data_IF_815794533394
#
_entry.id   IF_815794533394
#
_cell.length_a   1.000
_cell.length_b   1.000
_cell.length_c   1.000
_cell.angle_alpha   90.00
_cell.angle_beta   90.00
_cell.angle_gamma   90.00
#
_symmetry.space_group_name_H-M   'P 1'
#
loop_
_entity.id
_entity.type
_entity.pdbx_description
1 polymer ?
#
# COMPACT_ATOMS: atom_id res chain seq x y z
N UNK A 1 -36.75 10.56 -3.15
CA UNK A 1 -35.93 9.30 -2.97
C UNK A 1 -34.81 10.13 -3.42
N UNK A 2 -34.11 10.35 -4.56
CA UNK A 2 -33.07 10.98 -4.25
C UNK A 2 -32.07 11.62 -3.60
N UNK A 3 -32.93 13.13 -3.13
CA UNK A 3 -32.79 13.50 -1.68
C UNK A 3 -32.67 12.90 -0.27
N UNK A 4 -33.12 12.20 0.13
CA UNK A 4 -32.91 11.44 1.05
C UNK A 4 -32.14 10.43 0.88
N UNK A 5 -31.37 9.48 -0.51
CA UNK A 5 -30.03 8.96 -0.62
C UNK A 5 -28.86 9.93 -0.38
N UNK A 6 -29.20 11.17 -0.68
CA UNK A 6 -27.77 12.02 -1.07
C UNK A 6 -27.41 11.99 1.05
N UNK A 7 -28.62 12.91 1.15
CA UNK A 7 -28.60 13.01 2.70
C UNK A 7 -27.73 11.89 3.88
N UNK A 8 -28.84 10.63 3.44
CA UNK A 8 -27.95 9.22 3.88
C UNK A 8 -26.19 9.44 3.77
N UNK A 9 -25.63 9.37 2.31
CA UNK A 9 -24.14 9.32 1.88
C UNK A 9 -24.00 10.14 2.79
N UNK A 10 -24.20 11.39 2.95
CA UNK A 10 -23.51 12.57 3.68
C UNK A 10 -23.54 12.36 5.05
N UNK A 11 -24.33 11.77 5.62
CA UNK A 11 -24.29 11.63 6.92
C UNK A 11 -23.34 10.56 7.13
N UNK A 12 -23.19 9.79 6.34
CA UNK A 12 -22.38 8.42 6.35
C UNK A 12 -20.76 8.89 6.49
N UNK A 13 -20.64 9.62 5.22
CA UNK A 13 -19.20 10.50 5.33
C UNK A 13 -18.62 11.18 6.42
N UNK A 14 -19.80 11.58 6.33
CA UNK A 14 -19.32 12.31 8.45
C UNK A 14 -18.82 11.82 9.43
N UNK A 15 -19.79 10.12 9.58
CA UNK A 15 -19.68 10.17 10.58
C UNK A 15 -18.20 8.91 10.50
N UNK A 16 -18.41 8.20 9.06
CA UNK A 16 -17.52 7.27 8.72
C UNK A 16 -15.77 7.47 9.58
N UNK A 17 -15.21 8.66 9.79
CA UNK A 17 -13.85 8.73 10.12
C UNK A 17 -13.70 8.14 11.48
N UNK A 18 -14.83 9.07 12.33
CA UNK A 18 -15.22 8.95 14.29
C UNK A 18 -15.43 7.92 14.00
N UNK A 19 -16.12 6.61 13.43
CA UNK A 19 -15.84 5.19 13.82
C UNK A 19 -15.34 4.59 13.23
N UNK A 20 -14.41 5.08 12.38
CA UNK A 20 -13.07 4.27 12.38
C UNK A 20 -12.09 4.84 13.58
N UNK A 21 -12.07 5.79 13.81
CA UNK A 21 -11.02 6.65 14.73
C UNK A 21 -11.52 5.71 16.05
N UNK A 22 -12.80 5.64 16.40
CA UNK A 22 -13.61 4.56 17.44
C UNK A 22 -13.12 3.89 17.84
N UNK A 23 -13.06 3.08 16.14
CA UNK A 23 -12.57 0.91 16.63
C UNK A 23 -10.91 1.29 16.79
N UNK A 24 -10.03 2.01 16.52
CA UNK A 24 -9.04 2.61 16.94
C UNK A 24 -8.30 2.48 17.83
N UNK A 25 -9.43 2.97 18.58
CA UNK A 25 -9.00 3.15 20.61
C UNK A 25 -9.27 2.23 21.00
N UNK A 26 -10.39 1.24 20.63
CA UNK A 26 -10.27 -0.29 21.18
C UNK A 26 -9.06 -0.85 21.19
N UNK A 27 -7.96 -0.86 20.57
CA UNK A 27 -6.70 -1.66 20.66
C UNK A 27 -5.63 -0.70 21.55
N UNK A 28 -6.08 0.51 21.78
CA UNK A 28 -5.08 1.10 22.99
C UNK A 28 -4.86 0.11 24.07
N UNK A 29 -5.92 -0.14 25.07
CA UNK A 29 -5.58 -1.14 26.39
C UNK A 29 -4.83 -2.11 25.66
N UNK A 30 -4.80 -3.19 24.68
CA UNK A 30 -4.28 -4.14 23.69
C UNK A 30 -2.63 -4.04 23.38
N UNK A 31 -2.55 -2.51 23.34
CA UNK A 31 -1.29 -2.26 22.69
C UNK A 31 -0.53 -1.63 24.51
N UNK A 32 -0.83 -1.39 25.18
CA UNK A 32 -0.35 -1.16 26.36
C UNK A 32 0.26 -2.14 27.24
N UNK A 33 -0.82 -3.28 27.18
CA UNK A 33 -0.58 -4.54 27.75
C UNK A 33 0.03 -5.59 27.07
N UNK A 34 0.61 -5.32 25.81
CA UNK A 34 1.36 -6.08 25.06
C UNK A 34 2.84 -5.42 25.21
N UNK A 35 2.94 -4.40 25.48
CA UNK A 35 4.05 -3.64 26.00
C UNK A 35 4.26 -3.95 27.41
N UNK A 36 3.65 -3.25 27.72
CA UNK A 36 4.19 -4.43 29.31
C UNK A 36 4.52 -5.63 29.61
N UNK A 37 4.01 -6.49 29.35
CA UNK A 37 4.57 -8.07 28.68
C UNK A 37 5.44 -8.67 28.25
N UNK A 38 5.80 -7.46 27.33
CA UNK A 38 7.33 -7.94 26.66
C UNK A 38 8.14 -7.02 27.28
N UNK A 39 7.79 -6.31 28.35
CA UNK A 39 9.23 -5.46 28.99
C UNK A 39 9.42 -4.23 27.86
N UNK A 40 8.84 -3.80 26.69
CA UNK A 40 9.18 -2.86 26.12
C UNK A 40 8.73 -1.48 26.80
N UNK A 41 9.23 -0.78 27.54
CA UNK A 41 8.83 0.62 28.61
C UNK A 41 9.25 1.91 27.39
N UNK A 42 10.39 1.08 26.35
CA UNK A 42 10.16 2.13 25.26
C UNK A 42 9.34 2.68 24.31
N UNK A 43 8.25 1.24 23.71
CA UNK A 43 7.28 1.87 23.64
C UNK A 43 6.19 2.84 24.13
N UNK A 44 6.25 2.67 25.62
CA UNK A 44 5.21 2.93 26.63
C UNK A 44 6.00 5.03 26.59
N UNK A 45 7.06 4.93 26.57
CA UNK A 45 7.47 6.21 26.66
C UNK A 45 8.13 7.07 25.64
N UNK A 46 7.80 6.58 24.43
CA UNK A 46 7.98 7.50 23.48
C UNK A 46 6.50 7.15 22.92
N UNK A 47 5.87 8.41 22.32
CA UNK A 47 4.19 8.78 21.42
C UNK A 47 4.47 8.36 20.32
N UNK A 48 5.33 8.25 19.33
CA UNK A 48 5.94 7.97 18.26
C UNK A 48 5.73 6.49 18.17
N UNK A 49 6.58 5.70 18.81
CA UNK A 49 6.84 4.65 18.89
C UNK A 49 5.57 3.48 19.61
N UNK A 50 4.98 4.09 20.32
CA UNK A 50 3.35 4.08 20.86
C UNK A 50 2.03 4.10 19.62
N UNK A 51 2.50 5.45 18.80
CA UNK A 51 1.86 5.55 17.43
C UNK A 51 1.64 4.46 17.05
N UNK A 52 3.01 4.05 16.09
CA UNK A 52 3.22 2.98 15.19
C UNK A 52 2.67 1.54 16.17
N UNK A 53 2.68 1.21 17.23
CA UNK A 53 2.36 0.18 17.45
C UNK A 53 1.02 0.04 17.34
N UNK A 54 0.42 0.98 18.08
CA UNK A 54 -0.92 1.01 17.88
C UNK A 54 -1.93 0.52 16.88
N UNK A 55 -1.23 1.95 15.90
CA UNK A 55 -1.50 1.66 14.55
C UNK A 55 -1.27 0.54 14.01
N UNK A 56 -0.18 -0.30 14.08
CA UNK A 56 0.15 -1.61 13.69
C UNK A 56 -1.21 -2.35 14.24
N UNK A 57 -1.38 -2.84 15.53
CA UNK A 57 -2.11 -3.47 15.98
C UNK A 57 -3.73 -3.38 15.57
N UNK A 58 -4.07 -1.80 15.08
CA UNK A 58 -5.13 -1.58 14.41
C UNK A 58 -5.77 -1.96 12.95
N UNK A 59 -4.17 -1.99 12.05
CA UNK A 59 -4.21 -2.33 11.26
C UNK A 59 -4.19 -3.89 10.81
N UNK A 60 -3.98 -4.67 11.96
CA UNK A 60 -3.66 -6.27 11.87
C UNK A 60 -5.21 -6.64 11.75
N UNK A 61 -6.07 -5.97 12.52
CA UNK A 61 -7.56 -6.14 12.53
C UNK A 61 -8.17 -5.89 11.42
N UNK A 62 -8.10 -4.25 10.64
CA UNK A 62 -9.32 -4.14 9.72
C UNK A 62 -8.12 -4.27 8.69
N UNK A 63 -7.50 -4.19 8.34
CA UNK A 63 -6.49 -4.70 6.92
C UNK A 63 -7.13 -5.54 6.17
N UNK A 64 -7.95 -6.99 7.00
CA UNK A 64 -8.49 -7.75 5.93
C UNK A 64 -9.80 -7.35 5.71
N UNK A 65 -10.57 -6.51 6.35
CA UNK A 65 -11.51 -5.92 5.78
C UNK A 65 -11.11 -4.80 4.78
N UNK A 66 -10.25 -4.08 4.85
CA UNK A 66 -10.45 -2.73 4.56
C UNK A 66 -9.75 -3.51 2.42
N UNK A 67 -8.95 -4.70 2.59
CA UNK A 67 -8.71 -5.29 1.69
C UNK A 67 -9.68 -5.97 0.82
N UNK A 68 -10.95 -6.74 1.39
CA UNK A 68 -12.00 -7.08 0.72
C UNK A 68 -12.74 -6.23 0.10
N UNK A 69 -12.77 -4.98 0.61
CA UNK A 69 -13.56 -3.91 0.39
C UNK A 69 -12.75 -3.42 -0.99
N UNK A 70 -11.79 -3.64 -1.11
CA UNK A 70 -11.04 -2.31 -2.06
C UNK A 70 -10.68 -3.10 -3.39
N UNK A 71 -9.97 -4.47 -3.44
CA UNK A 71 -9.58 -5.40 -3.65
C UNK A 71 -10.31 -5.18 -5.56
N UNK A 72 -11.75 -5.37 -5.35
CA UNK A 72 -12.57 -5.29 -6.89
C UNK A 72 -11.88 -4.05 -7.45
N UNK A 73 -11.25 -2.76 -7.10
CA UNK A 73 -10.70 -2.19 -7.74
C UNK A 73 -8.98 -1.84 -7.79
N UNK A 74 -8.37 -2.75 -6.91
CA UNK A 74 -6.72 -2.90 -6.79
C UNK A 74 -6.42 -3.87 -7.82
N UNK A 75 -7.40 -4.33 -7.84
CA UNK A 75 -6.72 -5.84 -9.17
C UNK A 75 -7.09 -5.51 -10.57
N UNK A 76 -8.12 -5.19 -10.79
CA UNK A 76 -8.14 -4.07 -12.19
C UNK A 76 -7.16 -3.17 -12.42
N UNK A 77 -6.79 -2.27 -11.67
CA UNK A 77 -5.54 -1.29 -11.11
C UNK A 77 -4.46 -1.75 -11.89
N UNK A 78 -4.22 -3.04 -11.03
CA UNK A 78 -2.42 -3.36 -11.05
C UNK A 78 -2.59 -4.20 -12.44
N UNK A 79 -3.82 -5.02 -13.02
CA UNK A 79 -4.01 -5.50 -14.35
C UNK A 79 -3.95 -5.04 -15.39
N UNK A 80 -4.16 -3.39 -15.33
CA UNK A 80 -4.32 -2.60 -16.23
C UNK A 80 -5.45 -2.43 -16.58
N UNK A 81 -6.48 -2.88 -15.83
CA UNK A 81 -8.00 -2.49 -16.21
C UNK A 81 -8.66 -1.10 -16.20
N UNK A 82 -7.80 -0.16 -16.00
CA UNK A 82 -8.30 0.94 -15.61
C UNK A 82 -8.10 1.88 -16.38
N UNK A 83 -8.70 3.00 -17.17
CA UNK A 83 -8.59 3.78 -17.94
C UNK A 83 -9.09 5.16 -17.28
N UNK A 84 -8.54 6.03 -17.28
CA UNK A 84 -9.19 7.52 -16.97
C UNK A 84 -10.01 7.52 -15.73
N UNK A 85 -10.04 6.66 -14.69
CA UNK A 85 -10.75 6.15 -13.23
C UNK A 85 -11.88 5.50 -13.81
N UNK A 86 -12.14 4.63 -14.99
CA UNK A 86 -13.02 3.62 -15.49
C UNK A 86 -12.57 2.64 -15.27
N UNK A 87 -13.05 1.47 -15.03
CA UNK A 87 -13.41 -0.06 -14.87
C UNK A 87 -13.61 -0.69 -15.47
N UNK A 88 -12.80 -1.69 -16.55
CA UNK A 88 -13.21 -2.46 -17.68
C UNK A 88 -12.80 -3.85 -17.37
N UNK A 89 -13.40 -4.66 -18.24
CA UNK A 89 -13.26 -5.98 -18.34
C UNK A 89 -11.79 -6.32 -18.75
N UNK A 90 -11.49 -5.86 -19.66
CA UNK A 90 -10.13 -5.92 -21.11
C UNK A 90 -8.98 -4.68 -20.56
N UNK A 91 -8.28 -5.21 -20.44
CA UNK A 91 -6.63 -4.80 -20.51
C UNK A 91 -6.73 -3.59 -21.26
N UNK A 92 -6.49 -2.58 -21.15
CA UNK A 92 -6.35 -1.61 -21.89
C UNK A 92 -5.31 -0.63 -21.68
N UNK A 93 -4.44 -0.50 -20.39
CA UNK A 93 -3.20 0.21 -20.09
C UNK A 93 -2.12 -1.20 -19.73
N UNK A 94 -1.21 -0.88 -19.58
CA UNK A 94 0.31 -1.76 -19.11
C UNK A 94 0.08 -2.14 -17.71
N UNK A 95 -0.13 -3.50 -17.17
CA UNK A 95 -0.39 -3.87 -16.39
C UNK A 95 1.13 -3.52 -15.25
N UNK A 96 1.38 -4.15 -14.00
CA UNK A 96 2.48 -3.93 -13.73
C UNK A 96 3.16 -5.05 -14.03
N UNK A 97 4.49 -5.13 -14.01
CA UNK A 97 5.39 -5.56 -14.95
C UNK A 97 7.17 -5.20 -14.41
N UNK A 98 8.26 -5.91 -14.77
CA UNK A 98 9.03 -5.33 -14.46
C UNK A 98 9.58 -5.09 -13.02
N UNK A 99 10.61 -4.48 -12.72
CA UNK A 99 10.64 -4.32 -11.12
C UNK A 99 9.87 -3.00 -10.64
N UNK A 100 9.13 -3.90 -9.77
CA UNK A 100 8.19 -3.28 -8.66
C UNK A 100 8.56 -2.40 -7.23
N UNK A 101 8.32 -1.47 -6.92
CA UNK A 101 8.08 -0.66 -5.86
C UNK A 101 6.64 -0.47 -4.69
N UNK A 102 6.85 -1.52 -3.92
CA UNK A 102 5.19 -1.32 -2.98
C UNK A 102 5.77 -0.55 -1.93
N UNK A 103 5.33 0.58 -1.98
CA UNK A 103 5.07 1.48 -0.55
C UNK A 103 4.03 0.96 0.38
N UNK A 104 4.51 0.85 1.43
CA UNK A 104 3.59 0.99 2.78
C UNK A 104 2.90 -0.99 2.37
N UNK A 105 4.08 -1.74 2.14
CA UNK A 105 3.71 -3.12 2.28
C UNK A 105 3.29 -3.90 3.52
N UNK A 106 2.79 -3.24 4.31
CA UNK A 106 3.04 -3.54 5.97
C UNK A 106 2.85 -5.05 6.19
N UNK A 107 2.23 -5.72 6.46
CA UNK A 107 2.25 -6.72 6.49
C UNK A 107 1.82 -8.48 5.45
N UNK A 108 2.23 -7.66 4.43
CA UNK A 108 2.15 -8.29 3.05
C UNK A 108 0.78 -8.81 2.46
N UNK A 109 -0.20 -7.58 2.71
CA UNK A 109 -2.11 -7.75 2.62
C UNK A 109 -1.74 -7.77 1.21
N UNK A 110 -1.10 -7.19 0.17
CA UNK A 110 -1.50 -6.93 -1.02
C UNK A 110 -0.04 -8.24 -1.98
N UNK A 111 0.39 -8.99 -1.39
CA UNK A 111 1.69 -9.72 -1.53
C UNK A 111 0.72 -10.86 -2.44
N UNK A 112 -0.25 -11.35 -2.21
CA UNK A 112 -1.24 -12.02 -3.11
C UNK A 112 -1.63 -11.74 -4.28
N UNK A 113 -1.55 -10.73 -4.53
CA UNK A 113 -1.67 -10.25 -6.12
C UNK A 113 -0.67 -9.74 -6.78
N UNK A 114 0.49 -9.85 -6.37
CA UNK A 114 1.79 -10.12 -6.68
C UNK A 114 2.26 -11.35 -7.46
N UNK A 115 1.99 -12.46 -6.25
CA UNK A 115 2.13 -13.74 -6.64
C UNK A 115 1.33 -14.20 -7.93
N UNK A 116 -0.05 -13.61 -7.95
CA UNK A 116 -0.98 -13.69 -8.65
C UNK A 116 -0.83 -13.57 -10.45
N UNK A 117 0.26 -12.27 -9.98
CA UNK A 117 0.81 -11.99 -11.88
C UNK A 117 1.64 -12.56 -12.05
N UNK A 118 2.92 -12.85 -11.20
CA UNK A 118 3.80 -13.57 -11.44
C UNK A 118 3.41 -15.54 -11.75
N UNK A 119 2.35 -15.68 -11.01
CA UNK A 119 2.21 -17.66 -11.36
C UNK A 119 1.18 -17.39 -12.12
N UNK A 120 0.19 -16.68 -12.65
CA UNK A 120 -0.53 -16.95 -13.55
C UNK A 120 -0.62 -16.88 -15.10
N UNK A 121 0.75 -16.96 -15.21
CA UNK A 121 1.07 -17.02 -16.86
C UNK A 121 1.74 -18.55 -16.95
N UNK A 122 1.08 -19.16 -17.78
CA UNK A 122 1.65 -20.41 -18.81
C UNK A 122 3.02 -20.25 -19.00
N UNK A 123 4.12 -21.28 -18.34
CA UNK A 123 5.48 -21.16 -19.58
C UNK A 123 5.43 -20.86 -20.61
N UNK A 124 4.43 -21.24 -21.42
CA UNK A 124 4.47 -20.73 -22.80
C UNK A 124 3.78 -19.47 -22.95
N UNK A 125 3.16 -18.93 -21.98
CA UNK A 125 2.55 -17.71 -22.07
C UNK A 125 3.02 -16.50 -22.06
N UNK A 126 4.14 -16.81 -20.91
CA UNK A 126 5.46 -15.94 -20.34
C UNK A 126 6.39 -16.11 -21.72
N UNK A 127 7.09 -16.97 -22.20
CA UNK A 127 7.57 -16.56 -23.41
C UNK A 127 6.70 -16.13 -24.45
N UNK A 128 5.92 -15.88 -24.76
CA UNK A 128 5.03 -15.16 -25.69
C UNK A 128 5.08 -13.72 -25.28
N UNK A 129 4.79 -13.32 -24.14
CA UNK A 129 5.17 -12.21 -23.52
C UNK A 129 6.57 -11.58 -23.75
N UNK A 130 6.90 -12.36 -22.79
CA UNK A 130 8.79 -12.07 -23.19
C UNK A 130 8.60 -11.45 -24.65
N UNK A 131 8.30 -12.43 -26.01
CA UNK A 131 8.95 -12.21 -27.39
C UNK A 131 8.12 -11.22 -27.73
N UNK A 132 7.30 -10.86 -26.63
CA UNK A 132 6.23 -9.43 -27.56
C UNK A 132 7.09 -8.08 -26.36
N UNK A 133 8.00 -8.02 -25.40
CA UNK A 133 8.35 -7.34 -24.60
C UNK A 133 7.68 -7.26 -23.79
N UNK A 134 6.79 -7.81 -23.20
CA UNK A 134 6.07 -7.65 -22.19
C UNK A 134 6.36 -8.73 -21.26
N UNK A 135 7.60 -8.15 -20.05
CA UNK A 135 7.75 -9.17 -19.29
C UNK A 135 6.98 -9.14 -18.01
N UNK A 136 6.94 -10.55 -16.83
CA UNK A 136 6.27 -10.43 -16.62
C UNK A 136 6.75 -9.80 -14.97
N UNK A 137 6.67 -9.48 -13.41
CA UNK A 137 7.49 -9.40 -12.24
C UNK A 137 8.76 -9.71 -12.74
N UNK A 138 9.72 -8.98 -12.44
CA UNK A 138 11.42 -9.67 -12.34
C UNK A 138 11.76 -9.84 -11.09
N UNK A 139 11.07 -8.03 -9.95
CA UNK A 139 11.23 -8.06 -8.40
C UNK A 139 10.61 -6.87 -7.65
N UNK A 140 9.75 -7.43 -6.88
CA UNK A 140 9.22 -6.54 -5.90
C UNK A 140 9.81 -6.56 -4.82
N UNK A 141 10.51 -4.98 -4.32
CA UNK A 141 10.87 -4.19 -3.43
C UNK A 141 9.65 -3.74 -2.43
N UNK A 142 9.01 -4.38 -1.63
CA UNK A 142 8.36 -4.12 -0.37
C UNK A 142 8.46 -2.94 0.63
N UNK A 143 8.45 -1.78 0.50
CA UNK A 143 9.20 -1.02 1.84
C UNK A 143 8.11 -0.94 2.69
N UNK A 144 9.03 -1.04 3.98
CA UNK A 144 8.08 -1.29 5.46
C UNK A 144 8.79 -1.01 6.52
N UNK A 145 8.70 0.36 7.16
CA UNK A 145 9.79 0.68 7.84
C UNK A 145 9.19 -0.48 9.42
N UNK A 146 7.99 -0.78 9.70
CA UNK A 146 7.68 -1.10 10.82
C UNK A 146 8.40 -2.35 11.02
N UNK A 147 9.40 -2.97 12.05
CA UNK A 147 10.57 -4.13 12.12
C UNK A 147 9.37 -5.27 12.29
N UNK A 148 8.07 -5.27 13.00
CA UNK A 148 6.76 -6.31 13.28
C UNK A 148 6.32 -6.57 12.01
N UNK A 149 5.68 -5.34 11.56
CA UNK A 149 5.53 -5.87 10.01
C UNK A 149 5.97 -6.29 9.13
N UNK A 150 7.52 -5.59 8.71
CA UNK A 150 8.88 -5.88 8.06
C UNK A 150 8.69 -7.83 8.28
N UNK A 151 9.08 -8.07 9.51
CA UNK A 151 8.88 -9.79 10.04
C UNK A 151 7.79 -10.34 9.43
N UNK A 152 6.30 -9.85 9.90
CA UNK A 152 5.25 -9.92 8.93
C UNK A 152 5.33 -10.69 7.39
N UNK A 153 5.42 -9.59 7.07
CA UNK A 153 5.73 -9.51 5.51
C UNK A 153 6.75 -10.77 4.89
N UNK A 154 8.05 -10.85 5.78
CA UNK A 154 8.73 -11.99 5.37
C UNK A 154 8.23 -13.24 5.72
N UNK A 155 7.59 -13.62 6.33
CA UNK A 155 6.91 -14.66 6.66
C UNK A 155 5.88 -14.73 5.67
N UNK A 156 5.14 -14.12 5.23
CA UNK A 156 3.84 -14.04 4.18
C UNK A 156 4.39 -14.54 3.12
N UNK A 157 5.37 -13.72 2.36
CA UNK A 157 6.43 -13.77 1.03
C UNK A 157 6.65 -15.73 0.86
N UNK A 158 7.72 -15.75 2.07
CA UNK A 158 7.40 -17.18 1.86
C UNK A 158 6.77 -18.25 1.90
N UNK A 159 5.52 -17.98 2.84
CA UNK A 159 4.31 -18.65 2.77
C UNK A 159 4.19 -18.92 1.31
N UNK A 160 3.35 -17.74 0.34
CA UNK A 160 2.65 -17.67 -1.07
C UNK A 160 4.23 -17.92 -2.20
N UNK A 161 5.33 -18.56 -1.56
CA UNK A 161 5.84 -18.62 -2.33
C UNK A 161 6.92 -17.46 -3.68
N UNK A 162 6.68 -16.24 -3.31
CA UNK A 162 7.44 -15.26 -3.84
C UNK A 162 9.14 -14.80 -2.94
N UNK A 163 9.53 -15.86 -2.40
CA UNK A 163 10.93 -15.82 -1.30
C UNK A 163 12.35 -15.27 -2.77
N UNK A 164 11.83 -16.08 -4.13
CA UNK A 164 12.71 -15.26 -4.99
C UNK A 164 12.53 -14.05 -5.41
N UNK A 165 11.00 -13.16 -5.57
CA UNK A 165 11.33 -12.15 -6.32
C UNK A 165 10.50 -11.17 -5.28
N UNK A 166 10.48 -11.37 -4.38
CA UNK A 166 9.89 -10.08 -3.41
C UNK A 166 10.69 -9.96 -2.22
N UNK A 167 11.15 -8.65 -2.35
CA UNK A 167 12.49 -8.57 -1.38
C UNK A 167 12.04 -7.37 -0.34
N UNK A 168 11.87 -7.68 0.48
CA UNK A 168 11.63 -6.99 2.03
C UNK A 168 12.40 -5.89 2.54
N UNK A 169 12.23 -4.68 2.17
CA UNK A 169 13.08 -3.33 2.10
C UNK A 169 12.74 -2.72 3.88
N UNK A 170 13.33 -3.19 4.92
CA UNK A 170 12.79 -2.57 6.21
C UNK A 170 13.33 -1.11 6.83
N UNK A 171 13.18 -0.11 5.64
CA UNK A 171 13.32 1.23 6.07
C UNK A 171 12.59 1.94 5.41
N UNK A 172 12.21 3.20 5.68
CA UNK A 172 11.60 4.43 4.96
C UNK A 172 11.91 4.73 4.15
N UNK A 173 11.02 5.69 2.91
CA UNK A 173 11.55 5.60 1.39
C UNK A 173 12.48 6.98 1.19
N UNK A 174 12.83 7.03 2.79
CA UNK A 174 13.69 8.57 2.62
C UNK A 174 15.33 7.64 2.48
N UNK A 175 14.96 6.59 2.84
CA UNK A 175 16.19 5.46 3.53
C UNK A 175 16.61 4.44 1.68
N UNK A 176 15.95 4.11 1.34
CA UNK A 176 15.62 3.30 -0.22
C UNK A 176 16.84 3.40 -0.95
N UNK A 177 17.51 4.23 -0.95
CA UNK A 177 18.66 4.05 -1.66
C UNK A 177 20.03 4.43 -1.33
N UNK A 178 20.00 4.36 0.30
CA UNK A 178 20.90 4.18 1.28
C UNK A 178 21.73 3.06 1.82
N UNK A 179 22.69 2.23 1.15
CA UNK A 179 23.38 1.32 1.25
C UNK A 179 23.70 0.65 2.82
N UNK A 180 23.94 1.69 3.77
CA UNK A 180 23.88 1.58 5.26
C UNK A 180 22.74 1.02 5.80
N UNK A 181 21.37 1.88 5.52
CA UNK A 181 20.40 1.51 6.01
C UNK A 181 19.69 0.18 6.08
N UNK A 182 19.99 -0.33 5.10
CA UNK A 182 19.20 -1.90 4.69
C UNK A 182 20.77 -2.48 3.29
N UNK A 183 20.35 -4.00 3.63
CA UNK A 183 21.42 -4.81 2.53
C UNK A 183 21.16 -4.52 0.94
N UNK A 184 21.04 -3.75 0.14
CA UNK A 184 20.88 -3.31 -0.60
C UNK A 184 20.67 -1.71 -1.12
N UNK A 185 19.92 -1.40 -2.32
CA UNK A 185 20.10 0.01 -2.61
C UNK A 185 19.22 -0.10 -3.93
N UNK A 186 18.08 0.97 -4.00
CA UNK A 186 17.46 1.28 -5.59
C UNK A 186 17.65 2.55 -5.96
N UNK A 187 17.82 2.46 -6.90
CA UNK A 187 18.73 3.26 -7.97
C UNK A 187 17.88 4.28 -8.64
N UNK A 188 18.24 5.52 -8.91
CA UNK A 188 17.04 6.62 -9.58
C UNK A 188 16.93 5.56 -10.84
N UNK A 189 15.79 6.03 -11.59
CA UNK A 189 15.71 5.59 -12.91
C UNK A 189 15.80 4.00 -12.77
N UNK A 190 15.47 3.36 -11.91
CA UNK A 190 16.03 1.59 -11.89
C UNK A 190 14.56 0.58 -11.62
N UNK A 191 13.01 1.51 -11.43
CA UNK A 191 11.81 0.93 -11.23
C UNK A 191 11.10 0.94 -12.04
N UNK A 192 10.08 -0.27 -12.77
CA UNK A 192 9.58 0.15 -14.00
C UNK A 192 8.01 0.76 -13.43
N UNK A 193 7.88 0.06 -11.92
CA UNK A 193 6.48 0.37 -11.48
C UNK A 193 6.98 1.01 -9.80
N UNK A 194 5.75 2.04 -9.45
CA UNK A 194 5.19 1.77 -8.15
C UNK A 194 4.17 1.77 -8.03
N UNK A 195 3.93 1.04 -6.91
CA UNK A 195 2.20 0.44 -6.38
C UNK A 195 2.15 1.31 -4.89
N UNK A 196 0.96 2.16 -4.62
CA UNK A 196 0.73 2.46 -3.65
C UNK A 196 -0.76 2.41 -3.11
N UNK A 197 -0.84 1.74 -1.89
CA UNK A 197 -2.51 1.39 -1.80
C UNK A 197 -2.60 1.95 -0.46
N UNK A 198 -3.41 2.65 -0.35
CA UNK A 198 -4.01 3.48 1.08
C UNK A 198 -2.71 3.66 1.75
N UNK A 199 -1.37 4.07 1.65
CA UNK A 199 -0.46 4.70 2.39
C UNK A 199 0.23 5.68 2.47
N UNK A 200 -0.10 6.54 1.59
CA UNK A 200 0.43 7.92 1.73
C UNK A 200 0.08 9.03 2.43
N UNK A 201 -1.07 8.95 2.77
CA UNK A 201 -1.63 9.50 4.17
C UNK A 201 -0.87 9.34 5.31
N UNK A 202 -0.33 8.34 5.61
CA UNK A 202 0.57 7.82 6.74
C UNK A 202 2.25 7.96 6.43
N UNK A 203 2.84 8.35 5.40
CA UNK A 203 3.81 8.83 5.09
C UNK A 203 4.57 10.13 5.60
N UNK A 204 5.47 10.40 6.38
CA UNK A 204 6.43 11.60 6.94
C UNK A 204 6.50 12.12 5.52
N UNK A 205 6.62 13.72 5.60
CA UNK A 205 7.36 14.43 4.57
C UNK A 205 6.70 13.95 2.99
N UNK A 206 5.35 13.95 2.84
CA UNK A 206 4.87 13.42 1.75
C UNK A 206 5.38 13.77 0.66
N UNK A 207 5.26 15.39 0.13
CA UNK A 207 5.62 16.15 -0.75
C UNK A 207 7.28 15.41 -1.30
N UNK A 208 8.34 15.40 -0.35
CA UNK A 208 10.13 15.07 -0.28
C UNK A 208 9.58 13.60 -0.93
N UNK A 209 8.84 12.26 0.29
CA UNK A 209 9.00 11.33 -0.10
C UNK A 209 8.64 11.22 -1.60
N UNK A 210 7.25 11.24 -1.89
CA UNK A 210 6.43 11.74 -3.64
C UNK A 210 7.81 11.66 -4.44
N UNK A 211 8.26 12.85 -4.27
CA UNK A 211 9.56 13.22 -5.15
C UNK A 211 10.45 12.21 -5.74
N UNK A 212 10.73 11.75 -4.58
CA UNK A 212 12.14 10.81 -4.50
C UNK A 212 11.69 9.24 -4.78
N UNK A 213 10.54 9.00 -4.65
CA UNK A 213 9.86 7.63 -5.48
C UNK A 213 9.78 7.85 -7.05
N UNK A 214 9.67 9.16 -7.39
CA UNK A 214 9.34 9.79 -8.82
C UNK A 214 10.57 9.50 -9.57
N UNK A 215 11.60 9.83 -8.26
CA UNK A 215 13.06 9.93 -9.23
C UNK A 215 13.55 8.46 -9.41
N UNK A 216 13.00 7.63 -8.64
CA UNK A 216 13.03 6.27 -9.23
C UNK A 216 12.04 5.41 -10.43
N UNK A 217 11.28 5.94 -10.59
CA UNK A 217 11.10 5.11 -12.11
C UNK A 217 11.88 5.79 -13.02
N UNK A 218 11.97 4.64 -14.00
CA UNK A 218 12.52 4.62 -15.12
C UNK A 218 11.67 5.51 -16.13
N UNK A 219 12.41 6.24 -17.06
CA UNK A 219 11.19 6.88 -18.16
C UNK A 219 10.73 5.91 -18.60
N UNK A 220 9.08 6.50 -18.71
CA UNK A 220 7.89 5.67 -19.35
C UNK A 220 7.63 4.40 -18.34
N UNK A 221 7.99 4.74 -16.98
CA UNK A 221 7.63 3.75 -15.50
C UNK A 221 5.93 4.31 -15.66
N UNK A 222 5.82 3.40 -14.14
CA UNK A 222 3.87 3.92 -14.21
C UNK A 222 3.88 3.70 -12.75
N UNK A 223 3.42 4.56 -12.15
CA UNK A 223 2.75 4.66 -10.70
C UNK A 223 1.10 4.27 -10.83
N UNK A 224 0.70 3.15 -10.09
CA UNK A 224 -0.59 2.72 -9.85
C UNK A 224 -1.04 3.00 -8.15
N UNK A 225 -1.59 3.96 -8.00
CA UNK A 225 -2.18 4.57 -6.79
C UNK A 225 -3.44 4.20 -6.56
N UNK A 226 -3.84 3.77 -5.72
CA UNK A 226 -5.59 3.78 -4.73
C UNK A 226 -5.32 4.17 -3.87
N UNK A 227 -5.61 6.05 -3.42
CA UNK A 227 -5.07 6.71 -1.87
C UNK A 227 -6.45 7.01 -1.93
N UNK A 228 -6.64 7.41 -0.75
CA UNK A 228 -7.47 8.51 -0.01
C UNK A 228 -7.32 9.40 -0.51
N UNK A 229 -8.25 10.98 -2.05
CA UNK A 229 -8.03 11.96 -2.27
C UNK A 229 -8.86 12.57 -1.63
N UNK A 230 -8.57 13.89 -1.39
CA UNK A 230 -9.66 14.83 -1.16
C UNK A 230 -10.47 15.15 -2.08
N UNK A 231 -12.16 15.24 -1.10
CA UNK A 231 -13.03 15.46 -2.00
C UNK A 231 -13.17 16.76 -3.21
N UNK A 232 -13.76 16.14 -4.30
CA UNK A 232 -14.06 17.24 -5.12
C UNK A 232 -14.20 18.80 -4.89
N UNK A 233 -14.21 19.50 -5.34
CA UNK A 233 -14.33 20.96 -4.97
C UNK A 233 -15.88 21.33 -5.11
N UNK A 234 -16.30 20.40 -6.67
CA UNK A 234 -17.80 20.29 -6.52
C UNK A 234 -18.91 19.54 -5.93
N UNK A 235 -18.46 18.69 -5.35
CA UNK A 235 -19.31 18.16 -4.27
C UNK A 235 -20.01 19.00 -2.96
N UNK A 236 -19.92 20.15 -2.93
CA UNK A 236 -19.66 21.05 -1.71
C UNK A 236 -19.21 21.73 -1.03
N UNK A 237 -19.24 22.85 -0.49
CA UNK A 237 -18.27 23.65 0.81
C UNK A 237 -17.97 23.26 1.97
N UNK A 238 -19.51 22.45 2.26
CA UNK A 238 -18.88 21.72 3.57
C UNK A 238 -18.13 20.90 3.98
N UNK A 239 -18.32 19.91 2.88
CA UNK A 239 -17.89 18.51 2.84
C UNK A 239 -15.96 18.73 2.62
N UNK A 240 -15.76 20.08 2.00
CA UNK A 240 -14.82 20.72 1.92
C UNK A 240 -13.90 20.67 2.67
N UNK A 241 -14.54 21.75 3.96
CA UNK A 241 -14.04 22.67 5.11
C UNK A 241 -14.08 21.45 6.48
N UNK A 242 -15.02 20.48 5.91
CA UNK A 242 -14.63 19.13 7.23
C UNK A 242 -13.31 18.31 6.66
N UNK A 243 -12.59 18.82 5.43
CA UNK A 243 -11.11 17.95 5.14
C UNK A 243 -10.11 18.95 5.73
N UNK A 244 -10.59 20.20 5.09
CA UNK A 244 -9.47 21.11 5.94
C UNK A 244 -8.75 21.46 7.03
#
# INVERSE_FOLDING_TARGET
>A
MAVLSTLKELVEQLIDPYLFMGIAMRFLPSTILEAIRNGDFSTLLSPSKFKEAWWGNFWAFIGPQVKASAENKVIPLLEGRVKNGRMGDEVVERPINGVVLEIGAGTGMWADVFAKVNVGVNPEEDELRRRKGESGLTRVYGIEPNPKSAATLRRRVKEIGLDGVYEVVPVGIESINDPKAWDGRIEPESVDCIVTILCLCSIPEPEKNVKLLYQSLKKGGRWYAYEHVRIDPSRGFFLRAYQS
#
